data_IF_092984344236
#
_entry.id   IF_092984344236
#
_cell.length_a   1.000
_cell.length_b   1.000
_cell.length_c   1.000
_cell.angle_alpha   90.00
_cell.angle_beta   90.00
_cell.angle_gamma   90.00
#
_symmetry.space_group_name_H-M   'P 1'
#
loop_
_entity.id
_entity.type
_entity.pdbx_description
1 polymer ?
#
# COMPACT_ATOMS: atom_id res chain seq x y z
N UNK A 1 14.38 -25.20 14.59
CA UNK A 1 13.37 -26.39 15.41
C UNK A 1 12.25 -26.63 14.76
N UNK A 2 11.49 -26.17 13.73
CA UNK A 2 10.09 -26.80 13.47
C UNK A 2 10.62 -28.19 12.58
N UNK A 3 11.99 -28.37 11.78
CA UNK A 3 12.17 -29.78 11.44
C UNK A 3 12.57 -31.06 12.74
N UNK A 4 13.26 -30.32 13.66
CA UNK A 4 13.23 -31.08 15.05
C UNK A 4 12.19 -31.96 15.25
N UNK A 5 10.75 -31.09 15.43
CA UNK A 5 9.83 -31.45 15.89
C UNK A 5 8.73 -32.39 14.67
N UNK A 6 9.33 -32.09 13.31
CA UNK A 6 8.62 -33.00 12.53
C UNK A 6 9.38 -34.34 12.39
N UNK A 7 10.43 -34.62 12.59
CA UNK A 7 11.13 -35.82 12.66
C UNK A 7 10.84 -36.55 13.86
N UNK A 8 10.57 -35.40 14.89
CA UNK A 8 10.00 -36.25 16.11
C UNK A 8 8.69 -37.05 16.00
N UNK A 9 7.87 -36.25 15.46
CA UNK A 9 6.23 -36.76 15.03
C UNK A 9 6.34 -37.94 14.27
N UNK A 10 7.41 -37.96 12.98
CA UNK A 10 7.29 -38.73 12.30
C UNK A 10 7.67 -40.36 12.86
N UNK A 11 8.60 -40.33 13.80
CA UNK A 11 9.50 -41.17 14.50
C UNK A 11 8.23 -41.82 15.60
N UNK A 12 7.52 -40.47 16.17
CA UNK A 12 6.37 -41.54 17.19
C UNK A 12 4.93 -41.88 16.41
N UNK A 13 5.09 -41.40 15.23
CA UNK A 13 3.56 -41.76 14.03
C UNK A 13 4.31 -43.39 13.64
N UNK A 14 5.23 -44.15 13.20
CA UNK A 14 5.79 -45.13 13.48
C UNK A 14 5.74 -45.97 14.59
N UNK A 15 6.04 -45.51 15.52
CA UNK A 15 5.21 -46.51 16.73
C UNK A 15 3.97 -46.44 17.17
N UNK A 16 3.24 -46.23 16.42
CA UNK A 16 2.15 -45.89 16.96
C UNK A 16 1.94 -44.83 18.05
N UNK A 17 2.26 -44.35 18.73
CA UNK A 17 2.31 -43.43 19.68
C UNK A 17 1.16 -42.09 19.50
N UNK A 18 0.17 -42.41 19.15
CA UNK A 18 -0.79 -41.27 18.92
C UNK A 18 -0.65 -40.41 20.15
N UNK A 19 -0.83 -40.38 21.15
CA UNK A 19 -0.85 -38.75 22.05
C UNK A 19 0.50 -38.06 21.91
N UNK A 20 1.66 -38.91 21.94
CA UNK A 20 2.81 -37.59 21.73
C UNK A 20 2.69 -37.44 20.04
N UNK A 21 2.06 -37.59 19.18
CA UNK A 21 1.82 -36.69 17.95
C UNK A 21 0.69 -35.88 18.00
N UNK A 22 -0.08 -36.19 19.08
CA UNK A 22 -1.07 -35.07 19.16
C UNK A 22 -0.64 -33.96 19.46
N UNK A 23 0.11 -33.80 20.84
CA UNK A 23 0.99 -32.78 21.60
C UNK A 23 2.06 -32.14 20.57
N UNK A 24 2.80 -32.57 19.76
CA UNK A 24 3.59 -32.49 18.93
C UNK A 24 2.92 -31.84 17.64
N UNK A 25 1.70 -32.34 17.05
CA UNK A 25 1.31 -31.57 16.38
C UNK A 25 0.77 -30.24 16.35
N UNK A 26 -0.01 -29.72 17.94
CA UNK A 26 -0.44 -28.73 18.26
C UNK A 26 1.01 -27.78 18.59
N UNK A 27 2.07 -28.45 19.06
CA UNK A 27 3.39 -27.27 18.81
C UNK A 27 3.91 -27.05 17.69
N UNK A 28 3.65 -27.67 16.85
CA UNK A 28 4.05 -27.23 15.81
C UNK A 28 3.25 -26.26 15.33
N UNK A 29 1.65 -26.52 15.10
CA UNK A 29 0.88 -25.09 14.95
C UNK A 29 0.87 -24.17 15.25
N UNK A 30 1.26 -23.94 16.60
CA UNK A 30 1.51 -23.15 17.33
C UNK A 30 3.09 -22.09 17.06
N UNK A 31 4.29 -22.93 16.87
CA UNK A 31 5.16 -23.02 16.24
C UNK A 31 5.47 -21.46 15.28
N UNK A 32 4.09 -22.44 14.08
CA UNK A 32 4.14 -21.71 12.62
C UNK A 32 3.64 -20.54 12.98
N UNK A 33 2.24 -20.57 13.68
CA UNK A 33 1.67 -19.32 13.91
C UNK A 33 2.60 -18.10 14.51
N UNK A 34 3.00 -18.04 15.75
CA UNK A 34 4.17 -17.66 16.27
C UNK A 34 5.37 -16.97 16.05
N UNK A 35 5.97 -18.06 15.11
CA UNK A 35 6.81 -18.16 14.31
C UNK A 35 6.92 -18.01 12.57
N UNK A 36 6.61 -18.50 12.06
CA UNK A 36 6.57 -18.88 10.94
C UNK A 36 5.71 -17.63 9.85
N UNK A 37 4.35 -17.06 10.35
CA UNK A 37 4.00 -16.27 9.74
C UNK A 37 4.37 -14.59 10.04
N UNK A 38 4.75 -14.60 11.60
CA UNK A 38 5.35 -13.17 11.39
C UNK A 38 6.83 -12.98 10.51
N UNK A 39 7.71 -14.31 10.24
CA UNK A 39 9.15 -14.49 9.61
C UNK A 39 8.41 -14.11 8.30
N UNK A 40 7.52 -14.94 7.14
CA UNK A 40 6.65 -14.59 6.11
C UNK A 40 6.80 -13.53 5.54
N UNK A 41 5.27 -12.92 7.15
CA UNK A 41 5.81 -11.35 6.65
C UNK A 41 6.50 -10.32 6.84
N UNK A 42 7.43 -10.79 7.45
CA UNK A 42 8.76 -9.67 7.14
C UNK A 42 9.71 -9.61 5.95
N UNK A 43 9.51 -11.09 5.27
CA UNK A 43 10.12 -11.15 3.72
C UNK A 43 9.25 -10.79 2.72
N UNK A 44 7.90 -10.71 2.99
CA UNK A 44 7.03 -10.53 1.64
C UNK A 44 6.76 -8.57 2.36
N UNK A 45 6.93 -7.72 3.14
CA UNK A 45 6.40 -6.66 3.11
C UNK A 45 6.87 -5.53 2.11
N UNK A 46 6.00 -4.92 2.09
CA UNK A 46 6.80 -3.56 0.52
C UNK A 46 7.68 -2.59 1.33
N UNK A 47 9.01 -2.80 1.44
CA UNK A 47 9.81 -1.82 1.30
C UNK A 47 9.35 -0.41 1.19
N UNK A 48 8.76 -0.20 0.33
CA UNK A 48 8.02 1.61 -0.45
C UNK A 48 6.52 1.14 0.13
N UNK A 49 6.03 0.66 0.75
CA UNK A 49 4.94 0.92 1.84
C UNK A 49 4.64 2.43 2.22
N UNK A 50 4.05 3.29 2.07
CA UNK A 50 3.91 4.56 2.49
C UNK A 50 2.49 5.11 2.15
N UNK A 51 1.70 5.04 3.12
CA UNK A 51 0.37 4.70 3.57
C UNK A 51 -0.37 6.51 3.05
N UNK A 52 -1.41 6.82 2.14
CA UNK A 52 -1.63 7.99 2.21
C UNK A 52 -2.30 8.70 3.55
N UNK A 53 -2.07 8.18 4.79
CA UNK A 53 -2.28 8.54 5.89
C UNK A 53 -1.00 9.70 6.40
N UNK A 54 -0.27 9.18 5.43
CA UNK A 54 0.97 10.37 5.38
C UNK A 54 1.18 11.66 5.05
N UNK A 55 -0.14 11.87 4.15
CA UNK A 55 -0.42 12.86 3.37
C UNK A 55 -0.63 14.42 4.54
N UNK A 56 -1.29 13.68 5.15
CA UNK A 56 -1.90 14.55 6.17
C UNK A 56 -0.57 15.74 6.48
N UNK A 57 -0.11 14.81 6.85
CA UNK A 57 1.49 14.91 7.56
C UNK A 57 2.26 16.55 6.94
N UNK A 58 2.06 15.87 5.13
CA UNK A 58 2.70 16.74 4.48
C UNK A 58 1.97 18.27 3.98
N UNK A 59 0.47 17.71 4.44
CA UNK A 59 -0.15 18.74 4.03
C UNK A 59 -0.17 20.02 5.20
N UNK A 60 -0.16 19.13 6.63
CA UNK A 60 0.26 20.53 7.56
C UNK A 60 1.58 21.22 8.08
N UNK A 61 2.78 20.36 6.94
CA UNK A 61 3.91 21.50 6.93
C UNK A 61 3.96 22.16 5.55
N UNK A 62 3.11 22.01 4.70
CA UNK A 62 3.13 22.50 3.51
C UNK A 62 1.80 23.57 3.07
N UNK A 63 0.60 23.46 4.32
CA UNK A 63 -0.57 24.52 4.36
C UNK A 63 -1.06 24.58 2.65
N UNK A 64 -0.86 23.34 1.91
CA UNK A 64 -1.79 23.20 0.23
C UNK A 64 -2.95 22.43 0.53
N UNK A 65 -3.44 22.74 0.00
CA UNK A 65 -4.60 21.84 -0.57
C UNK A 65 -3.99 20.60 -1.25
N UNK A 66 -5.07 19.40 -1.62
CA UNK A 66 -4.56 18.30 -2.45
C UNK A 66 -5.77 17.96 -2.99
N UNK A 67 -5.80 17.37 -4.37
CA UNK A 67 -6.93 17.57 -5.13
C UNK A 67 -6.72 16.04 -5.67
N UNK A 68 -7.40 15.49 -6.02
CA UNK A 68 -7.45 13.80 -7.16
C UNK A 68 -7.50 14.21 -8.40
N UNK A 69 -6.58 13.62 -9.38
CA UNK A 69 -6.84 13.58 -10.64
C UNK A 69 -7.29 12.32 -11.06
N UNK A 70 -8.06 12.07 -11.98
CA UNK A 70 -8.10 10.33 -12.91
C UNK A 70 -9.15 9.77 -11.74
N UNK A 71 -9.00 8.33 -11.36
CA UNK A 71 -9.36 7.52 -11.36
C UNK A 71 -9.59 7.41 -9.60
N UNK A 72 -10.64 6.73 -8.66
CA UNK A 72 -10.96 7.18 -8.20
C UNK A 72 -10.99 5.67 -6.86
N UNK A 73 -10.43 5.34 -5.90
CA UNK A 73 -10.28 3.92 -4.91
C UNK A 73 -11.01 4.33 -3.60
N UNK A 74 -11.92 3.64 -3.20
CA UNK A 74 -12.42 3.65 -2.04
C UNK A 74 -11.10 2.88 -1.25
N UNK A 75 -10.33 2.32 -1.33
CA UNK A 75 -9.14 2.16 -0.23
C UNK A 75 -8.52 3.04 0.08
N UNK A 76 -8.25 4.24 -0.74
CA UNK A 76 -7.32 5.30 -0.44
C UNK A 76 -8.24 6.65 0.39
N UNK A 77 -8.95 6.35 0.62
CA UNK A 77 -10.26 7.08 1.65
C UNK A 77 -9.98 6.91 2.51
N UNK A 78 -10.14 5.13 2.65
CA UNK A 78 -10.02 4.61 3.79
C UNK A 78 -8.68 5.15 4.68
N UNK A 79 -7.85 5.51 3.79
CA UNK A 79 -6.42 5.31 4.36
C UNK A 79 -6.25 6.65 4.70
N UNK A 80 -6.54 7.33 4.44
CA UNK A 80 -6.58 9.12 3.98
C UNK A 80 -7.46 9.64 5.24
N UNK A 81 -8.81 8.93 5.14
CA UNK A 81 -9.93 9.45 6.29
C UNK A 81 -10.50 10.50 6.20
N UNK A 82 -10.74 11.30 4.92
CA UNK A 82 -11.66 11.76 4.63
C UNK A 82 -11.52 12.14 3.21
N UNK A 83 -13.10 13.12 2.68
CA UNK A 83 -13.00 12.65 0.61
C UNK A 83 -11.47 13.98 0.49
N UNK A 84 -11.52 13.66 -0.43
CA UNK A 84 -10.23 13.75 -1.57
C UNK A 84 -10.78 14.81 -2.52
N UNK A 85 -10.94 16.24 -2.49
CA UNK A 85 -11.84 17.13 -3.94
C UNK A 85 -10.90 16.48 -5.42
N UNK A 86 -11.96 16.53 -6.01
CA UNK A 86 -11.86 15.43 -7.24
C UNK A 86 -11.40 16.90 -8.53
N UNK A 87 -10.05 17.00 -8.98
CA UNK A 87 -10.50 18.09 -10.39
C UNK A 87 -11.10 18.21 -11.50
N UNK A 88 -11.43 16.60 -11.62
CA UNK A 88 -12.89 16.14 -12.63
C UNK A 88 -13.85 16.52 -12.63
N UNK A 89 -14.66 17.51 -12.86
CA UNK A 89 -16.12 17.34 -12.74
C UNK A 89 -17.01 17.16 -13.83
N UNK A 90 -18.52 16.47 -14.28
CA UNK A 90 -18.87 16.52 -15.35
C UNK A 90 -17.97 16.26 -16.68
N UNK A 91 -16.90 15.81 -16.59
CA UNK A 91 -16.19 15.53 -17.79
C UNK A 91 -15.22 16.61 -18.13
N UNK A 92 -15.25 17.85 -17.66
CA UNK A 92 -14.20 18.80 -17.64
C UNK A 92 -13.44 19.13 -16.26
N UNK A 93 -12.20 19.62 -16.52
CA UNK A 93 -11.16 20.05 -15.35
C UNK A 93 -11.31 20.81 -14.96
N UNK A 94 -11.52 21.40 -13.42
CA UNK A 94 -11.59 22.67 -12.77
C UNK A 94 -10.35 22.86 -12.46
N UNK A 95 -9.58 23.54 -12.86
CA UNK A 95 -8.18 23.88 -12.61
C UNK A 95 -8.47 25.34 -11.22
N UNK A 96 -7.64 24.76 -10.21
CA UNK A 96 -8.24 25.29 -8.50
C UNK A 96 -7.44 27.02 -8.47
N UNK A 97 -8.33 27.53 -7.62
CA UNK A 97 -8.12 28.89 -7.73
C UNK A 97 -6.53 29.41 -7.54
N UNK A 98 -5.94 28.53 -6.30
CA UNK A 98 -4.98 28.66 -5.67
C UNK A 98 -3.60 28.56 -6.46
N UNK A 99 -2.59 29.57 -6.12
CA UNK A 99 -1.12 29.44 -6.79
C UNK A 99 -0.67 28.22 -7.07
N UNK A 100 -0.22 27.40 -5.65
CA UNK A 100 0.17 26.07 -5.76
C UNK A 100 -0.49 25.38 -5.04
N UNK A 101 -0.59 23.51 -5.54
CA UNK A 101 -1.37 22.62 -5.18
C UNK A 101 -0.63 21.88 -5.37
N UNK A 102 -1.40 20.53 -3.96
CA UNK A 102 -1.11 19.20 -4.81
C UNK A 102 -1.73 17.99 -5.43
N UNK A 103 -1.39 17.74 -6.47
CA UNK A 103 -2.19 16.56 -7.50
C UNK A 103 -1.97 14.80 -7.03
N UNK A 104 -2.79 14.41 -6.58
CA UNK A 104 -2.62 12.40 -6.89
C UNK A 104 -2.72 12.43 -8.15
N UNK A 105 -2.60 11.44 -8.37
CA UNK A 105 -2.26 10.72 -9.57
C UNK A 105 -2.19 9.17 -9.59
N UNK A 106 -2.79 9.02 -10.85
CA UNK A 106 -2.76 7.41 -10.66
C UNK A 106 -1.73 7.36 -11.69
N UNK A 107 -0.99 6.20 -12.03
CA UNK A 107 -0.14 5.92 -12.95
C UNK A 107 -0.82 6.37 -14.49
N UNK A 108 -2.16 5.35 -14.42
CA UNK A 108 -2.64 5.08 -15.90
C UNK A 108 -3.39 6.50 -16.08
N UNK A 109 -3.16 7.73 -15.44
CA UNK A 109 -3.34 8.83 -15.78
C UNK A 109 -3.00 9.84 -16.05
N UNK A 110 -1.35 9.93 -15.43
CA UNK A 110 0.11 10.21 -15.26
C UNK A 110 0.46 11.23 -16.97
N UNK A 111 -0.28 10.51 -18.04
CA UNK A 111 0.16 10.97 -19.56
C UNK A 111 -0.86 12.18 -19.86
N UNK A 112 -2.09 11.57 -19.04
CA UNK A 112 -3.37 12.66 -18.98
C UNK A 112 -2.71 14.22 -18.18
N UNK A 113 -2.82 13.66 -17.25
CA UNK A 113 -2.18 14.96 -16.10
C UNK A 113 -1.30 15.99 -16.87
N UNK A 114 -0.29 15.03 -17.48
CA UNK A 114 1.31 16.14 -17.77
C UNK A 114 0.36 16.63 -19.26
N UNK A 115 -0.16 16.50 -19.58
CA UNK A 115 -0.99 17.20 -20.70
C UNK A 115 -1.80 18.45 -20.72
N UNK A 116 -2.86 18.20 -19.15
CA UNK A 116 -3.58 19.09 -18.97
C UNK A 116 -2.89 19.91 -18.74
N UNK A 117 -2.14 19.92 -17.50
CA UNK A 117 -0.76 20.94 -16.63
C UNK A 117 0.51 21.21 -17.98
N UNK A 118 0.45 21.43 -18.99
CA UNK A 118 1.54 21.46 -19.42
C UNK A 118 2.10 23.12 -19.50
N UNK A 119 1.30 24.13 -19.67
CA UNK A 119 1.84 25.45 -19.36
C UNK A 119 1.97 25.77 -17.67
N UNK A 120 1.83 24.76 -16.71
CA UNK A 120 1.91 24.73 -15.45
C UNK A 120 3.66 24.19 -14.82
N UNK A 121 3.88 24.55 -13.69
CA UNK A 121 5.35 24.08 -12.90
C UNK A 121 4.93 22.56 -12.54
N UNK A 122 5.25 21.61 -12.58
CA UNK A 122 4.70 20.39 -12.10
C UNK A 122 5.93 19.70 -11.65
N UNK A 123 6.17 19.05 -10.55
CA UNK A 123 7.07 18.66 -9.96
C UNK A 123 6.89 17.21 -8.90
N UNK A 124 7.14 16.07 -9.00
CA UNK A 124 6.63 15.02 -8.99
C UNK A 124 7.55 14.45 -6.60
N UNK A 125 6.44 15.31 -6.28
CA UNK A 125 6.97 15.07 -4.46
C UNK A 125 7.35 13.88 -3.80
N UNK A 126 6.35 12.53 -4.15
CA UNK A 126 6.88 11.39 -3.27
C UNK A 126 5.70 10.52 -3.94
N UNK A 127 5.74 9.50 -4.18
CA UNK A 127 4.54 8.28 -4.14
C UNK A 127 4.13 7.70 -2.77
N UNK A 128 2.89 7.77 -3.24
CA UNK A 128 1.85 7.01 -1.88
C UNK A 128 1.73 5.07 -2.43
N UNK A 129 2.37 4.50 -1.75
CA UNK A 129 1.73 2.81 -1.91
C UNK A 129 1.21 2.54 -0.94
N UNK A 130 -0.14 2.01 -1.29
CA UNK A 130 -0.42 1.14 -0.07
C UNK A 130 -0.53 -0.09 -0.42
N UNK A 131 0.14 -0.78 -1.00
CA UNK A 131 0.78 -2.00 -1.28
C UNK A 131 1.23 -2.69 -0.31
N UNK A 132 0.58 -4.26 0.53
CA UNK A 132 1.18 -4.95 1.37
C UNK A 132 2.58 -5.54 0.80
N UNK A 133 2.55 -5.98 -0.46
CA UNK A 133 4.07 -6.73 -1.11
C UNK A 133 4.33 -5.62 -2.17
N UNK A 134 5.61 -6.09 -2.13
CA UNK A 134 7.27 -5.42 -2.75
C UNK A 134 6.35 -5.07 -4.23
N UNK A 135 7.10 -4.36 -4.99
CA UNK A 135 6.92 -4.18 -6.36
C UNK A 135 7.26 -5.56 -7.05
N UNK A 136 6.32 -5.35 -8.06
CA UNK A 136 7.04 -6.79 -8.70
C UNK A 136 6.21 -8.42 -8.39
N UNK A 137 5.72 -8.39 -7.09
CA UNK A 137 4.71 -9.42 -6.87
C UNK A 137 3.48 -9.62 -7.36
N UNK A 138 2.78 -10.53 -8.01
CA UNK A 138 1.52 -10.39 -8.43
C UNK A 138 0.31 -10.03 -8.06
N UNK A 139 0.32 -9.94 -7.17
CA UNK A 139 -0.91 -9.01 -6.03
C UNK A 139 -0.35 -7.56 -5.73
N UNK A 140 0.67 -6.83 -6.30
CA UNK A 140 0.81 -5.78 -6.14
C UNK A 140 -0.32 -4.84 -7.47
N UNK A 141 -1.02 -3.86 -6.87
CA UNK A 141 -1.73 -3.15 -7.70
C UNK A 141 -1.33 -2.14 -8.25
N UNK A 142 -1.92 -1.49 -9.04
CA UNK A 142 -1.52 -0.23 -9.38
C UNK A 142 -2.53 1.18 -9.12
N UNK A 143 -3.91 0.33 -8.89
CA UNK A 143 -4.62 1.24 -8.02
C UNK A 143 -4.53 1.95 -6.37
N UNK A 144 -3.33 0.65 -6.40
CA UNK A 144 -3.26 1.19 -4.48
C UNK A 144 -1.79 2.36 -4.91
N UNK A 145 -1.94 2.64 -5.41
CA UNK A 145 -0.75 3.64 -5.23
C UNK A 145 -1.50 5.00 -5.70
N UNK A 146 -0.27 6.64 -5.53
CA UNK A 146 -0.38 7.64 -6.05
C UNK A 146 0.68 8.00 -6.27
N UNK A 147 0.99 8.75 -7.01
CA UNK A 147 2.10 9.90 -7.29
C UNK A 147 1.44 11.44 -6.83
N UNK A 148 1.99 11.75 -5.53
CA UNK A 148 2.37 13.22 -5.08
C UNK A 148 2.51 13.90 -6.47
N UNK A 149 2.30 14.99 -7.01
CA UNK A 149 2.88 16.43 -7.99
C UNK A 149 2.37 17.67 -7.01
N UNK A 150 3.19 18.10 -7.08
CA UNK A 150 2.93 19.84 -6.60
C UNK A 150 3.46 20.85 -7.92
N UNK A 151 1.72 21.15 -8.03
CA UNK A 151 1.58 22.21 -9.24
C UNK A 151 1.71 23.79 -9.20
N UNK A 152 2.16 24.47 -9.71
CA UNK A 152 2.43 25.73 -9.70
C UNK A 152 2.30 26.42 -10.79
N UNK A 153 1.27 27.48 -10.87
CA UNK A 153 1.19 28.24 -11.78
C UNK A 153 1.92 29.25 -12.26
#
# INVERSE_FOLDING_TARGET
SLFIIGVVMFRNLRRKAIQPVFYFTIAFIVAVISFGMPLAKTLTVNPEYKGLSKLNDWQAETNLKVYEFGGFSPELIWDYGKPIPRLEKDGSIEIPPEMQFGVLVAEADEGKFKKQFEGFSVEKVTRYDMNPQAPGHRTHRPRLWRDLYLVSK
#
